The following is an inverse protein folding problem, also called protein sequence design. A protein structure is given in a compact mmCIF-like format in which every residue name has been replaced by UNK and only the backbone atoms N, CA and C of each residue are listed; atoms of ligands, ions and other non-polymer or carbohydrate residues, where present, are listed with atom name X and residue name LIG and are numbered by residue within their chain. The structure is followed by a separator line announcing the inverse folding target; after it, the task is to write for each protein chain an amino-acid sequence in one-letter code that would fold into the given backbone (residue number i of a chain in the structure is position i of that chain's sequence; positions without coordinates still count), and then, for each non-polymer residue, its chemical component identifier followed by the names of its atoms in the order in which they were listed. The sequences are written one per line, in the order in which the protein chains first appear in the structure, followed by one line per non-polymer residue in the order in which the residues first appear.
data_IF_717535471203
#
_entry.id   IF_717535471203
#
_cell.length_a   1.000
_cell.length_b   1.000
_cell.length_c   1.000
_cell.angle_alpha   90.00
_cell.angle_beta   90.00
_cell.angle_gamma   90.00
#
_symmetry.space_group_name_H-M   'P 1'
#
loop_
_entity.id
_entity.type
_entity.pdbx_description
1 polymer ?
#
# COMPACT_ATOMS: atom_id res chain seq x y z
N UNK A 1 1.49 5.84 -17.04
CA UNK A 1 2.01 5.40 -15.40
C UNK A 1 0.21 4.60 -15.45
N UNK A 2 0.11 3.66 -15.10
CA UNK A 2 -1.03 2.51 -14.56
C UNK A 2 -1.62 3.42 -13.64
N UNK A 3 -3.10 4.13 -14.10
CA UNK A 3 -3.68 4.81 -12.17
C UNK A 3 -4.04 3.50 -11.79
N UNK A 4 -3.71 3.77 -10.61
CA UNK A 4 -4.32 3.01 -9.60
C UNK A 4 -5.26 3.57 -8.80
N UNK A 5 -6.21 2.71 -8.48
CA UNK A 5 -7.18 2.98 -7.57
C UNK A 5 -7.00 2.41 -6.06
N UNK A 6 -6.34 3.42 -5.26
CA UNK A 6 -5.84 2.91 -3.93
C UNK A 6 -7.05 3.58 -3.01
N UNK A 7 -7.47 2.55 -2.35
CA UNK A 7 -7.90 2.83 -0.94
C UNK A 7 -7.36 2.38 -0.09
N UNK A 8 -7.53 2.90 1.34
CA UNK A 8 -6.82 2.71 2.37
C UNK A 8 -7.73 2.89 3.42
N UNK A 9 -7.76 1.29 4.35
CA UNK A 9 -7.93 1.15 5.87
C UNK A 9 -7.89 2.68 6.00
N UNK A 10 -9.12 3.40 6.72
CA UNK A 10 -9.20 4.37 7.91
C UNK A 10 -9.41 3.76 9.02
N UNK A 11 -8.49 4.26 9.83
CA UNK A 11 -8.20 4.27 11.03
C UNK A 11 -9.77 4.49 11.90
N UNK A 12 -10.57 4.16 12.58
CA UNK A 12 -11.55 4.95 13.37
C UNK A 12 -11.52 5.70 14.30
N UNK A 13 -9.91 5.94 14.95
CA UNK A 13 -10.21 6.52 16.10
C UNK A 13 -9.73 7.79 15.52
N UNK A 14 -8.93 7.95 14.18
CA UNK A 14 -8.12 9.62 13.59
C UNK A 14 -9.18 9.87 12.44
N UNK A 15 -10.07 8.49 12.02
CA UNK A 15 -10.95 9.31 10.63
C UNK A 15 -9.82 9.17 9.16
N UNK A 16 -8.89 9.05 9.26
CA UNK A 16 -7.43 9.35 8.20
C UNK A 16 -7.31 8.20 7.79
N UNK A 17 -6.04 7.63 7.15
CA UNK A 17 -5.80 6.47 6.48
C UNK A 17 -4.52 5.77 7.52
N UNK A 18 -4.71 4.56 7.70
CA UNK A 18 -3.62 4.16 9.26
C UNK A 18 -2.43 4.49 9.08
N UNK A 19 -2.15 4.65 7.44
CA UNK A 19 -0.75 4.53 7.34
C UNK A 19 0.21 5.66 7.57
N UNK A 20 -1.01 6.43 8.69
CA UNK A 20 0.12 7.80 8.62
C UNK A 20 0.36 7.65 9.95
N UNK A 21 -0.27 6.56 10.90
CA UNK A 21 0.14 6.70 12.06
C UNK A 21 1.65 5.21 12.34
N UNK A 22 2.06 5.24 10.90
CA UNK A 22 3.61 4.68 10.56
C UNK A 22 4.22 5.91 9.95
N UNK A 23 3.95 7.02 9.65
CA UNK A 23 4.67 8.41 8.89
C UNK A 23 4.53 7.89 7.33
N UNK A 24 3.85 7.46 6.78
CA UNK A 24 4.14 6.48 5.70
C UNK A 24 2.63 7.34 4.63
N UNK A 25 3.40 7.91 3.58
CA UNK A 25 2.31 9.19 3.36
C UNK A 25 1.88 8.07 1.88
N UNK A 26 0.66 8.59 1.20
CA UNK A 26 0.06 8.07 0.16
C UNK A 26 0.89 7.93 -1.03
N UNK A 27 1.79 8.45 -1.29
CA UNK A 27 2.37 8.44 -2.24
C UNK A 27 3.19 7.77 -2.69
N UNK A 28 4.22 7.73 -1.29
CA UNK A 28 5.27 6.45 -1.01
C UNK A 28 4.76 5.02 -0.89
N UNK A 29 3.36 5.04 -0.83
CA UNK A 29 2.45 3.66 -1.16
C UNK A 29 2.35 3.63 -2.35
N UNK A 30 1.95 4.52 -3.51
CA UNK A 30 1.87 4.60 -4.80
C UNK A 30 3.44 3.89 -5.87
N UNK A 31 4.43 4.33 -5.14
CA UNK A 31 5.77 4.16 -5.26
C UNK A 31 6.19 2.70 -5.26
N UNK A 32 5.68 2.25 -4.23
CA UNK A 32 6.00 0.93 -3.90
C UNK A 32 5.33 -0.10 -5.40
N UNK A 33 3.74 0.40 -4.93
CA UNK A 33 3.13 -0.69 -5.00
C UNK A 33 3.16 -0.64 -6.75
N UNK A 34 3.58 0.68 -7.75
CA UNK A 34 4.17 0.67 -9.20
C UNK A 34 5.66 0.21 -9.34
N UNK A 35 6.63 0.13 -8.31
CA UNK A 35 7.46 -0.63 -8.46
C UNK A 35 8.46 -1.41 -7.34
N UNK A 36 7.12 -2.63 -7.38
CA UNK A 36 7.55 -3.48 -5.70
C UNK A 36 9.45 -4.03 -6.30
N UNK A 37 10.22 -4.09 -5.68
CA UNK A 37 10.94 -5.28 -5.44
C UNK A 37 10.75 -6.34 -5.05
N UNK A 38 10.03 -7.37 -4.05
CA UNK A 38 9.16 -8.37 -3.97
C UNK A 38 7.56 -7.53 -4.18
N UNK A 39 6.98 -8.52 -4.43
CA UNK A 39 5.46 -9.17 -4.51
C UNK A 39 5.10 -10.22 -4.27
N UNK A 40 4.33 -10.52 -3.13
CA UNK A 40 4.29 -12.32 -2.96
C UNK A 40 3.00 -12.43 -1.85
N UNK A 41 2.51 -13.54 -2.00
CA UNK A 41 1.50 -13.75 -1.15
C UNK A 41 1.20 -13.50 0.08
N UNK A 42 0.37 -12.89 1.02
CA UNK A 42 0.37 -12.80 2.17
C UNK A 42 -0.76 -13.62 3.28
N UNK A 43 -1.09 -13.79 3.98
CA UNK A 43 -2.54 -14.51 4.55
C UNK A 43 -3.63 -13.93 4.10
N UNK A 44 -4.68 -14.25 4.25
CA UNK A 44 -6.00 -14.00 4.52
C UNK A 44 -6.79 -13.33 2.71
N UNK A 45 -5.76 -14.22 1.67
CA UNK A 45 -5.99 -13.13 0.78
C UNK A 45 -5.28 -11.87 0.35
N UNK A 46 -4.69 -11.41 1.25
CA UNK A 46 -3.79 -10.34 1.02
C UNK A 46 -2.88 -10.62 0.42
N UNK A 47 -1.59 -9.37 -0.34
CA UNK A 47 -0.44 -9.44 -0.58
C UNK A 47 0.46 -8.62 0.06
N UNK A 48 1.48 -9.09 -0.18
CA UNK A 48 2.67 -7.82 0.71
C UNK A 48 4.14 -7.93 -0.07
N UNK A 49 4.02 -6.30 -0.80
CA UNK A 49 4.77 -5.23 -1.10
C UNK A 49 5.96 -4.83 -1.06
N UNK A 50 6.93 -5.26 -1.10
CA UNK A 50 8.25 -4.30 -0.41
C UNK A 50 9.11 -3.73 -1.83
N UNK A 51 9.21 -2.24 -1.60
CA UNK A 51 9.98 -1.68 -2.46
C UNK A 51 10.52 -0.54 -1.27
N UNK A 52 11.42 0.26 -2.16
CA UNK A 52 12.19 1.34 -2.24
C UNK A 52 11.67 2.74 -2.73
N UNK A 53 10.77 3.37 -2.03
CA UNK A 53 10.65 5.20 -2.70
C UNK A 53 11.56 5.65 -3.10
N UNK A 54 11.46 6.93 -3.81
CA UNK A 54 11.75 7.65 -4.44
C UNK A 54 12.91 8.51 -3.14
N UNK A 55 12.40 8.80 -2.37
CA UNK A 55 13.05 9.51 -1.05
C UNK A 55 14.06 8.38 -0.68
N UNK A 56 14.33 7.22 -0.93
CA UNK A 56 15.22 5.87 -0.46
C UNK A 56 14.96 5.23 0.47
N UNK A 57 13.58 5.62 1.09
CA UNK A 57 13.04 4.59 2.65
C UNK A 57 12.39 3.08 1.48
N UNK A 58 13.27 2.47 2.52
CA UNK A 58 11.95 0.84 2.42
C UNK A 58 10.92 0.61 2.78
N UNK A 59 9.98 0.12 2.51
CA UNK A 59 8.31 0.34 2.62
C UNK A 59 8.08 -1.21 2.64
N UNK A 60 7.22 -1.73 3.66
CA UNK A 60 6.84 -2.95 3.83
C UNK A 60 5.30 -2.48 3.33
N UNK A 61 4.82 -2.73 2.23
CA UNK A 61 2.60 -2.69 1.69
C UNK A 61 2.06 -3.36 2.01
N UNK A 62 1.40 -3.56 2.76
CA UNK A 62 0.43 -4.96 2.96
C UNK A 62 -1.19 -4.67 2.39
N UNK A 63 -1.82 -5.18 1.38
CA UNK A 63 -2.81 -4.60 0.23
C UNK A 63 -3.66 -6.13 0.06
N UNK A 64 -4.87 -5.88 -0.65
CA UNK A 64 -5.59 -6.82 -1.14
C UNK A 64 -6.19 -6.38 -2.68
N UNK A 65 -5.79 -7.30 -3.70
CA UNK A 65 -6.10 -6.44 -4.83
C UNK A 65 -7.52 -6.72 -4.77
N UNK A 66 -8.49 -5.75 -5.38
CA UNK A 66 -9.40 -5.73 -5.92
C UNK A 66 -9.92 -6.18 -7.01
N UNK A 67 -11.42 -6.72 -7.32
CA UNK A 67 -12.37 -7.27 -8.53
C UNK A 67 -11.82 -6.72 -9.42
N UNK A 68 -11.48 -5.31 -9.75
CA UNK A 68 -11.49 -4.45 -10.71
C UNK A 68 -9.96 -4.41 -10.94
N UNK A 69 -9.63 -4.57 -12.00
CA UNK A 69 -8.27 -4.54 -12.65
C UNK A 69 -7.40 -3.10 -12.19
N UNK A 70 -6.60 -2.66 -11.69
CA UNK A 70 -6.08 -1.64 -11.13
C UNK A 70 -6.41 -0.89 -10.11
N UNK A 71 -7.36 -1.85 -8.94
CA UNK A 71 -7.81 -1.49 -8.06
C UNK A 71 -7.09 -2.19 -7.01
N UNK A 72 -6.59 -1.55 -5.88
CA UNK A 72 -6.32 -2.11 -4.36
C UNK A 72 -6.83 -1.45 -2.88
N UNK A 73 -7.01 -2.21 -2.14
CA UNK A 73 -7.20 -2.15 -0.47
C UNK A 73 -5.60 -2.23 0.37
N UNK A 74 -5.30 -1.14 0.28
CA UNK A 74 -4.32 -1.06 1.06
C UNK A 74 -4.67 -0.90 2.68
N UNK A 75 -4.37 -2.17 3.14
CA UNK A 75 -4.51 -2.33 5.15
C UNK A 75 -3.49 -1.64 5.57
N UNK A 76 -1.88 -1.39 5.79
CA UNK A 76 -1.19 -1.02 6.04
C UNK A 76 0.11 -0.78 5.33
N UNK A 77 0.96 0.24 5.95
CA UNK A 77 2.52 0.45 5.34
C UNK A 77 3.35 0.61 6.26
N UNK A 78 4.16 0.43 6.51
CA UNK A 78 5.47 0.83 7.33
C UNK A 78 7.07 0.20 6.54
#
# INVERSE_FOLDING_TARGET
MAIWNIRFYIDPEAGLPHIYKHNVTEDEVEEVLARPGEDRQGYGGARVAIGQTEAGRYLRVVYVPDSEPGSVFVITAY
#
